data_IF_219515558371
#
_entry.id   IF_219515558371
#
_cell.length_a   1.000
_cell.length_b   1.000
_cell.length_c   1.000
_cell.angle_alpha   90.00
_cell.angle_beta   90.00
_cell.angle_gamma   90.00
#
_symmetry.space_group_name_H-M   'P 1'
#
loop_
_entity.id
_entity.type
_entity.pdbx_description
1 polymer ?
#
# COMPACT_ATOMS: atom_id res chain seq x y z
N UNK A 1 33.00 3.43 -21.64
CA UNK A 1 32.44 2.08 -21.19
C UNK A 1 31.52 2.66 -19.73
N UNK A 2 32.57 3.61 -18.82
CA UNK A 2 31.62 4.06 -17.95
C UNK A 2 30.20 4.97 -18.15
N UNK A 3 30.07 5.80 -19.40
CA UNK A 3 29.24 6.48 -19.93
C UNK A 3 27.47 6.25 -20.15
N UNK A 4 28.06 4.62 -20.80
CA UNK A 4 26.99 3.80 -20.60
C UNK A 4 26.16 3.36 -19.71
N UNK A 5 26.33 3.16 -18.52
CA UNK A 5 26.67 3.04 -17.39
C UNK A 5 25.45 4.03 -16.64
N UNK A 6 25.12 5.44 -17.13
CA UNK A 6 24.29 6.54 -16.84
C UNK A 6 23.43 6.94 -17.83
N UNK A 7 22.93 5.89 -18.82
CA UNK A 7 21.72 6.52 -19.54
C UNK A 7 20.92 6.04 -19.13
N UNK A 8 19.95 7.32 -19.04
CA UNK A 8 18.57 7.68 -19.01
C UNK A 8 17.60 7.11 -19.54
N UNK A 9 16.58 6.25 -19.52
CA UNK A 9 15.98 5.75 -17.88
C UNK A 9 16.99 4.52 -17.50
N UNK A 10 17.67 4.34 -16.31
CA UNK A 10 18.53 3.39 -15.90
C UNK A 10 17.97 1.93 -16.12
N UNK A 11 18.83 1.21 -16.71
CA UNK A 11 19.04 -0.12 -17.18
C UNK A 11 19.59 -0.88 -16.21
N UNK A 12 20.69 -0.76 -15.52
CA UNK A 12 21.20 -1.67 -14.63
C UNK A 12 20.50 -1.93 -12.85
N UNK A 13 20.39 -3.48 -13.12
CA UNK A 13 19.48 -3.16 -11.82
C UNK A 13 20.28 -3.16 -10.42
N UNK A 14 21.35 -2.93 -10.86
CA UNK A 14 22.17 -2.50 -8.94
C UNK A 14 22.23 -1.01 -9.14
N UNK A 15 21.97 -0.44 -9.85
CA UNK A 15 21.92 1.20 -10.04
C UNK A 15 20.91 1.68 -9.17
N UNK A 16 19.83 0.17 -9.83
CA UNK A 16 18.38 0.86 -9.40
C UNK A 16 17.88 0.57 -8.24
N UNK A 17 18.39 -0.54 -7.63
CA UNK A 17 18.75 -1.12 -6.49
C UNK A 17 19.34 0.29 -5.74
N UNK A 18 20.08 0.93 -5.64
CA UNK A 18 21.05 1.03 -4.80
C UNK A 18 20.79 2.22 -4.69
N UNK A 19 19.77 2.98 -5.96
CA UNK A 19 18.98 4.55 -5.87
C UNK A 19 17.23 4.27 -4.87
N UNK A 20 17.09 3.04 -5.08
CA UNK A 20 15.90 2.95 -4.29
C UNK A 20 16.11 2.96 -3.14
N UNK A 21 17.49 2.27 -2.35
CA UNK A 21 17.50 2.09 -1.25
C UNK A 21 18.55 3.93 -0.47
N UNK A 22 18.65 4.45 -1.23
CA UNK A 22 19.09 5.25 -0.85
C UNK A 22 17.68 6.67 -0.59
N UNK A 23 16.84 6.60 -1.48
CA UNK A 23 15.48 7.16 -1.84
C UNK A 23 15.01 6.89 -0.11
N UNK A 24 14.62 5.43 -0.10
CA UNK A 24 14.46 4.66 1.26
C UNK A 24 15.23 5.65 2.56
N UNK A 25 16.30 5.21 2.60
CA UNK A 25 17.09 6.33 3.56
C UNK A 25 16.98 7.43 3.74
N UNK A 26 17.35 7.89 3.12
CA UNK A 26 17.60 9.82 2.60
C UNK A 26 15.46 10.41 3.17
N UNK A 27 14.59 10.00 2.23
CA UNK A 27 13.41 10.57 2.74
C UNK A 27 12.68 10.66 3.41
N UNK A 28 12.99 9.42 4.95
CA UNK A 28 12.49 9.85 6.33
C UNK A 28 13.09 10.93 6.92
N UNK A 29 14.65 10.87 6.52
CA UNK A 29 15.30 12.00 7.17
C UNK A 29 14.96 13.53 6.47
N UNK A 30 14.80 14.05 4.90
CA UNK A 30 14.40 14.66 4.92
C UNK A 30 13.12 15.54 5.63
N UNK A 31 11.98 14.45 5.57
CA UNK A 31 10.64 14.60 5.87
C UNK A 31 10.29 14.95 7.26
N UNK A 32 11.21 14.05 8.20
CA UNK A 32 10.75 14.33 9.06
C UNK A 32 11.16 15.70 9.75
N UNK A 33 11.65 17.10 9.05
CA UNK A 33 11.92 18.34 9.01
C UNK A 33 10.16 18.95 8.78
N UNK A 34 9.55 18.30 8.26
CA UNK A 34 8.53 18.71 7.48
C UNK A 34 7.18 18.03 8.30
N UNK A 35 7.37 17.27 9.35
CA UNK A 35 5.82 16.45 9.78
C UNK A 35 5.33 15.89 9.31
N UNK A 36 5.92 15.31 7.99
CA UNK A 36 5.07 14.50 6.94
C UNK A 36 5.27 13.07 7.18
N UNK A 37 4.58 11.84 6.62
CA UNK A 37 4.52 10.77 7.41
C UNK A 37 5.44 10.28 6.54
N UNK A 38 6.64 9.57 6.67
CA UNK A 38 7.62 8.87 5.86
C UNK A 38 7.15 8.48 4.44
N UNK A 39 5.87 7.49 4.69
CA UNK A 39 5.27 6.39 3.36
C UNK A 39 5.04 7.43 2.39
N UNK A 40 4.36 8.93 2.73
CA UNK A 40 3.76 10.25 1.93
C UNK A 40 4.89 10.56 1.10
N UNK A 41 5.69 10.53 1.67
CA UNK A 41 7.64 10.93 0.98
C UNK A 41 7.83 9.99 0.55
N UNK A 42 7.73 8.56 0.64
CA UNK A 42 8.33 7.92 -0.54
C UNK A 42 7.27 7.50 -1.46
N UNK A 43 6.21 7.78 -1.57
CA UNK A 43 5.13 7.61 -2.28
C UNK A 43 5.20 9.06 -3.58
N UNK A 44 5.68 10.03 -3.04
CA UNK A 44 5.91 11.43 -3.68
C UNK A 44 7.86 11.09 -4.22
N UNK A 45 8.20 10.76 -3.64
CA UNK A 45 9.63 10.60 -4.33
C UNK A 45 9.35 9.70 -5.55
N UNK A 46 8.78 8.49 -5.36
CA UNK A 46 8.33 7.70 -6.45
C UNK A 46 7.79 7.89 -7.55
N UNK A 47 6.92 8.97 -7.55
CA UNK A 47 6.00 9.52 -8.49
C UNK A 47 6.97 10.46 -8.98
N UNK A 48 7.44 10.95 -8.54
CA UNK A 48 8.93 12.21 -8.72
C UNK A 48 9.78 11.60 -9.66
N UNK A 49 10.30 10.47 -9.69
CA UNK A 49 11.63 9.67 -10.16
C UNK A 49 11.03 8.74 -11.01
N UNK A 50 10.08 8.37 -11.04
CA UNK A 50 8.90 7.11 -12.07
C UNK A 50 8.93 8.04 -13.14
N UNK A 51 8.14 7.36 -13.95
CA UNK A 51 8.23 7.72 -15.84
C UNK A 51 7.57 8.51 -16.08
N UNK A 52 6.11 9.06 -14.73
CA UNK A 52 5.44 10.34 -15.21
C UNK A 52 5.97 11.17 -14.55
N UNK A 53 7.10 11.11 -14.17
CA UNK A 53 7.99 12.34 -13.98
C UNK A 53 8.94 12.77 -14.03
N UNK A 54 10.51 12.98 -13.77
CA UNK A 54 11.70 13.14 -14.02
C UNK A 54 12.02 11.59 -15.00
N UNK A 55 11.51 10.45 -14.94
CA UNK A 55 11.78 9.04 -16.20
C UNK A 55 13.03 8.97 -15.53
N UNK A 56 13.78 8.81 -14.63
CA UNK A 56 14.67 8.49 -14.07
C UNK A 56 14.55 6.69 -13.84
N UNK A 57 13.37 6.26 -13.71
CA UNK A 57 13.64 4.91 -13.79
C UNK A 57 12.13 4.73 -14.50
N UNK A 58 12.20 3.48 -15.09
CA UNK A 58 10.80 2.48 -15.97
C UNK A 58 10.07 1.96 -15.19
N UNK A 59 8.98 1.78 -15.37
CA UNK A 59 8.54 0.24 -14.84
C UNK A 59 8.99 -0.86 -15.26
N UNK A 60 10.19 -1.30 -14.37
CA UNK A 60 10.74 -2.83 -14.88
C UNK A 60 10.33 -3.78 -13.91
N UNK A 61 10.63 -5.14 -14.70
CA UNK A 61 10.31 -6.27 -13.73
C UNK A 61 10.58 -6.44 -12.46
N UNK A 62 11.78 -5.85 -11.95
CA UNK A 62 12.65 -5.86 -11.12
C UNK A 62 12.04 -4.64 -10.11
N UNK A 63 11.41 -4.04 -10.18
CA UNK A 63 11.12 -2.92 -9.45
C UNK A 63 9.38 -3.67 -9.04
N UNK A 64 8.49 -4.18 -10.07
CA UNK A 64 7.44 -4.88 -9.94
C UNK A 64 7.52 -6.15 -8.48
N UNK A 65 8.68 -7.34 -9.01
CA UNK A 65 9.21 -7.98 -7.84
C UNK A 65 9.45 -7.37 -6.31
N UNK A 66 10.28 -6.29 -6.49
CA UNK A 66 10.62 -5.75 -5.07
C UNK A 66 9.25 -5.34 -3.85
N UNK A 67 8.39 -4.43 -5.22
CA UNK A 67 6.96 -4.35 -4.59
C UNK A 67 6.21 -5.05 -4.31
N UNK A 68 6.36 -6.31 -5.28
CA UNK A 68 5.41 -7.51 -4.59
C UNK A 68 6.05 -7.98 -3.28
N UNK A 69 7.29 -8.30 -3.08
CA UNK A 69 7.81 -9.07 -2.10
C UNK A 69 7.69 -8.00 -1.19
N UNK A 70 7.78 -7.04 -1.11
CA UNK A 70 7.40 -5.65 -0.08
C UNK A 70 6.06 -6.13 0.63
N UNK A 71 4.99 -6.04 -0.30
CA UNK A 71 3.65 -5.99 0.41
C UNK A 71 3.87 -7.56 0.73
N UNK A 72 3.82 -8.40 0.09
CA UNK A 72 4.06 -9.85 1.09
C UNK A 72 4.87 -10.01 2.23
N UNK A 73 5.68 -9.51 2.05
CA UNK A 73 6.26 -8.88 3.76
C UNK A 73 5.84 -8.21 4.18
N UNK A 74 5.28 -7.03 4.18
CA UNK A 74 4.17 -6.55 5.35
C UNK A 74 3.01 -7.39 5.53
N UNK A 75 2.13 -8.06 4.70
CA UNK A 75 1.25 -8.87 4.64
C UNK A 75 1.60 -10.10 6.11
N UNK A 76 2.61 -10.47 5.57
CA UNK A 76 3.21 -11.46 6.74
C UNK A 76 3.28 -11.24 7.78
N UNK A 77 4.24 -9.79 8.48
CA UNK A 77 4.63 -9.64 9.03
C UNK A 77 3.24 -9.10 10.09
N UNK A 78 2.55 -8.47 9.49
CA UNK A 78 1.03 -7.91 9.62
C UNK A 78 -0.12 -9.47 10.32
N UNK A 79 0.29 -10.20 9.81
CA UNK A 79 -0.32 -11.86 10.07
C UNK A 79 0.51 -12.46 11.52
N UNK A 80 1.51 -12.14 11.43
CA UNK A 80 2.03 -13.17 12.57
C UNK A 80 1.79 -12.08 14.00
N UNK A 81 1.80 -10.45 13.84
CA UNK A 81 1.16 -9.81 15.00
C UNK A 81 -0.13 -9.66 15.34
N UNK A 82 -1.28 -10.26 14.62
CA UNK A 82 -2.39 -10.78 14.80
C UNK A 82 -2.75 -11.63 16.28
N UNK A 83 -2.96 -11.03 17.66
CA UNK A 83 -3.39 -11.70 18.44
C UNK A 83 -4.84 -12.44 17.90
N UNK A 84 -4.81 -13.88 18.17
CA UNK A 84 -5.51 -14.90 17.89
C UNK A 84 -6.71 -14.97 18.33
N UNK A 85 -6.81 -14.85 20.16
CA UNK A 85 -7.29 -14.58 21.05
C UNK A 85 -8.17 -13.38 21.03
N UNK A 86 -7.33 -12.29 20.80
CA UNK A 86 -8.53 -11.26 20.64
C UNK A 86 -8.93 -11.21 19.28
N UNK A 87 -8.86 -11.41 18.06
CA UNK A 87 -9.56 -11.85 17.06
C UNK A 87 -10.80 -12.47 17.46
N UNK A 88 -10.91 -13.65 18.34
CA UNK A 88 -11.82 -14.89 18.48
C UNK A 88 -12.68 -13.85 19.57
N UNK A 89 -11.91 -13.15 20.21
CA UNK A 89 -13.02 -12.59 21.53
C UNK A 89 -13.83 -11.27 20.72
N UNK A 90 -13.75 -10.62 19.63
CA UNK A 90 -13.99 -9.66 18.80
C UNK A 90 -14.54 -9.80 17.79
N UNK A 91 -14.71 -11.16 17.52
CA UNK A 91 -15.05 -11.43 15.74
C UNK A 91 -16.34 -10.73 15.77
N UNK A 92 -17.24 -10.74 16.31
CA UNK A 92 -18.66 -9.93 15.51
C UNK A 92 -18.33 -8.42 15.28
N UNK A 93 -17.36 -7.84 16.00
CA UNK A 93 -17.22 -6.34 15.47
C UNK A 93 -16.11 -6.25 14.64
N UNK A 94 -15.24 -7.85 14.11
CA UNK A 94 -13.84 -7.29 13.08
C UNK A 94 -15.12 -7.93 12.00
N UNK A 95 -15.69 -8.19 12.07
CA UNK A 95 -16.69 -8.97 10.66
C UNK A 95 -17.44 -7.93 10.24
N UNK A 96 -18.13 -7.27 11.05
CA UNK A 96 -19.20 -5.97 11.40
C UNK A 96 -17.97 -4.57 10.42
N UNK A 97 -17.35 -4.29 11.02
CA UNK A 97 -16.21 -3.18 10.81
C UNK A 97 -15.85 -4.32 9.54
N UNK A 98 -15.22 -5.25 9.08
CA UNK A 98 -14.92 -5.30 7.69
C UNK A 98 -15.95 -5.34 6.69
N UNK A 99 -16.75 -5.68 6.78
CA UNK A 99 -17.89 -5.70 6.29
C UNK A 99 -18.60 -4.25 5.58
N UNK A 100 -18.83 -3.47 6.84
CA UNK A 100 -19.20 -1.88 6.43
C UNK A 100 -18.03 -1.26 5.30
N UNK A 101 -16.82 -1.22 6.04
CA UNK A 101 -15.36 -0.74 5.02
C UNK A 101 -15.48 -1.25 3.85
N UNK A 102 -16.18 -2.73 3.64
CA UNK A 102 -15.66 -3.32 2.33
C UNK A 102 -17.12 -3.01 1.07
N UNK A 103 -18.57 -2.74 1.92
CA UNK A 103 -19.42 -2.41 1.12
C UNK A 103 -19.65 -1.61 0.70
N UNK A 104 -19.55 -0.06 1.59
CA UNK A 104 -20.05 0.84 1.13
C UNK A 104 -18.99 1.60 0.30
N UNK A 105 -17.85 1.26 0.24
CA UNK A 105 -16.58 2.04 -1.47
C UNK A 105 -17.05 0.87 -2.21
N UNK A 106 -17.50 -0.55 -2.29
CA UNK A 106 -17.72 -1.03 -3.14
C UNK A 106 -19.19 -0.31 -3.91
N UNK A 107 -19.95 -0.42 -3.23
CA UNK A 107 -21.41 0.19 -3.61
C UNK A 107 -21.22 1.36 -3.96
N UNK A 108 -20.36 2.80 -3.60
CA UNK A 108 -20.47 4.08 -3.99
C UNK A 108 -19.53 3.84 -5.11
N UNK A 109 -18.82 3.19 -5.27
CA UNK A 109 -17.46 3.21 -6.18
C UNK A 109 -17.93 2.74 -7.39
N UNK A 110 -18.82 1.32 -7.63
CA UNK A 110 -19.98 0.77 -8.13
C UNK A 110 -21.03 1.97 -9.30
N UNK A 111 -21.46 2.57 -8.10
CA UNK A 111 -22.80 3.56 -8.94
C UNK A 111 -21.72 4.45 -9.26
N UNK A 112 -20.61 4.82 -8.87
CA UNK A 112 -19.80 6.67 -9.04
C UNK A 112 -19.59 5.82 -10.58
N UNK A 113 -18.80 4.76 -10.77
CA UNK A 113 -18.31 3.98 -11.94
C UNK A 113 -19.43 3.98 -13.08
N UNK A 114 -20.83 3.71 -12.93
CA UNK A 114 -21.58 3.24 -13.84
C UNK A 114 -22.17 4.80 -14.24
N UNK A 115 -22.99 5.57 -12.84
CA UNK A 115 -23.14 6.93 -13.36
C UNK A 115 -22.70 8.33 -13.47
N UNK A 116 -21.40 8.12 -13.36
CA UNK A 116 -20.65 9.03 -13.45
C UNK A 116 -19.55 9.31 -14.45
N UNK A 117 -19.19 7.79 -14.18
CA UNK A 117 -17.94 7.80 -15.74
C UNK A 117 -18.19 6.73 -16.58
N UNK A 118 -19.34 6.33 -16.98
CA UNK A 118 -19.85 5.70 -17.83
C UNK A 118 -19.13 4.37 -18.21
N UNK A 119 -18.77 3.66 -17.64
CA UNK A 119 -18.11 2.35 -17.97
C UNK A 119 -18.92 1.31 -17.49
N UNK A 120 -18.68 0.52 -18.06
CA UNK A 120 -19.58 -1.15 -17.87
C UNK A 120 -19.55 -1.33 -16.67
N UNK A 121 -20.52 -2.04 -16.55
CA UNK A 121 -20.80 -2.86 -14.45
C UNK A 121 -19.97 -3.64 -14.62
N UNK A 122 -19.11 -4.67 -15.42
CA UNK A 122 -18.05 -5.57 -14.82
C UNK A 122 -16.56 -4.39 -14.68
N UNK A 123 -16.68 -3.07 -15.31
CA UNK A 123 -15.57 -2.20 -15.18
C UNK A 123 -15.48 -1.35 -13.66
N UNK A 124 -16.75 -1.30 -13.50
CA UNK A 124 -17.36 -0.44 -12.44
C UNK A 124 -16.70 -1.23 -11.23
N UNK A 125 -17.60 -2.61 -11.45
CA UNK A 125 -17.45 -3.00 -9.82
C UNK A 125 -15.71 -3.78 -9.48
N UNK A 126 -14.94 -3.64 -10.71
CA UNK A 126 -13.40 -4.12 -10.57
C UNK A 126 -12.76 -2.74 -10.07
N UNK A 127 -13.28 -1.48 -10.30
CA UNK A 127 -12.42 -0.28 -9.70
C UNK A 127 -12.96 -0.69 -8.43
N UNK A 128 -14.25 -0.31 -7.80
CA UNK A 128 -14.53 -0.81 -6.71
C UNK A 128 -13.91 -1.59 -6.07
N UNK A 129 -13.93 -2.44 -6.62
CA UNK A 129 -13.13 -3.34 -5.59
C UNK A 129 -11.45 -3.16 -5.37
N UNK A 130 -11.24 -2.20 -5.98
CA UNK A 130 -9.92 -1.69 -5.71
C UNK A 130 -9.94 -0.47 -4.45
N UNK A 131 -10.70 0.11 -4.52
CA UNK A 131 -11.23 1.32 -3.13
C UNK A 131 -11.76 0.47 -2.40
N UNK A 132 -12.34 -0.65 -1.82
CA UNK A 132 -13.15 -1.25 -0.87
C UNK A 132 -11.77 -2.08 -0.25
N UNK A 133 -10.54 -2.71 -1.20
CA UNK A 133 -9.79 -2.74 -0.48
C UNK A 133 -8.99 -1.77 0.15
N UNK A 134 -8.41 -2.08 1.70
CA UNK A 134 -7.46 -1.58 2.46
C UNK A 134 -6.52 -2.51 2.37
N UNK A 135 -5.03 -1.87 1.89
CA UNK A 135 -3.87 -2.45 2.00
C UNK A 135 -3.31 -2.31 3.76
N UNK A 136 -2.57 -2.95 4.21
CA UNK A 136 -1.99 -2.60 5.25
C UNK A 136 -1.17 -1.67 5.79
N UNK A 137 -1.54 -0.66 4.80
CA UNK A 137 -0.53 0.67 5.06
C UNK A 137 -0.54 1.04 6.41
N UNK A 138 -1.16 1.37 7.48
CA UNK A 138 -1.41 1.75 8.46
C UNK A 138 -0.59 0.64 9.44
N UNK A 139 -0.43 -0.41 9.09
CA UNK A 139 0.27 -1.11 9.99
C UNK A 139 1.86 -1.08 10.72
N UNK A 140 3.05 -0.30 9.24
CA UNK A 140 3.87 0.34 10.03
C UNK A 140 4.03 0.95 10.84
N UNK A 141 3.02 2.26 10.61
CA UNK A 141 2.50 3.38 11.37
C UNK A 141 2.15 2.72 12.93
N UNK A 142 1.64 2.35 13.24
CA UNK A 142 0.94 1.59 14.21
C UNK A 142 2.00 0.59 14.90
N UNK A 143 2.38 -0.15 14.39
CA UNK A 143 3.75 -0.81 15.06
C UNK A 143 4.83 0.12 15.23
N UNK A 144 5.46 1.48 14.57
CA UNK A 144 5.85 2.05 14.97
C UNK A 144 5.51 2.47 16.35
N UNK A 145 4.70 3.15 16.72
CA UNK A 145 4.33 3.44 17.79
C UNK A 145 3.65 2.58 19.23
N UNK A 146 4.23 1.55 18.51
CA UNK A 146 3.84 0.65 19.66
C UNK A 146 2.38 0.23 20.38
N UNK A 147 1.77 0.54 19.15
CA UNK A 147 0.32 0.26 19.72
C UNK A 147 -0.65 -0.86 19.29
N UNK A 148 -0.06 -1.69 18.42
CA UNK A 148 -0.50 -3.14 18.10
C UNK A 148 -1.62 -3.27 18.69
N UNK A 149 -1.26 -3.64 19.96
CA UNK A 149 -2.30 -4.42 20.68
C UNK A 149 -3.48 -3.54 21.68
N UNK A 150 -3.85 -2.29 20.86
CA UNK A 150 -5.12 -1.33 20.98
C UNK A 150 -6.01 -2.67 19.92
N UNK A 151 -6.84 -2.83 21.22
CA UNK A 151 -8.21 -2.95 20.78
C UNK A 151 -8.90 -2.73 19.61
N UNK A 152 -9.02 -1.67 19.45
CA UNK A 152 -9.20 -0.63 18.02
C UNK A 152 -8.52 -1.17 16.76
N UNK A 153 -7.37 -1.23 17.34
CA UNK A 153 -5.88 -1.85 16.38
C UNK A 153 -6.20 -2.92 15.78
N UNK A 154 -6.27 -4.15 16.82
CA UNK A 154 -6.52 -5.04 16.09
C UNK A 154 -7.88 -5.43 15.37
N UNK A 155 -9.01 -5.01 15.50
CA UNK A 155 -10.08 -4.96 15.35
C UNK A 155 -9.90 -4.27 13.39
N UNK A 156 -9.47 -2.98 12.96
CA UNK A 156 -8.76 -2.92 12.06
C UNK A 156 -8.68 -3.76 11.60
N UNK A 157 -6.99 -4.10 11.40
CA UNK A 157 -6.37 -5.20 11.27
C UNK A 157 -7.32 -6.25 10.56
N UNK A 158 -7.73 -6.98 11.63
CA UNK A 158 -8.80 -7.98 11.48
C UNK A 158 -9.98 -7.80 10.27
N UNK A 159 -10.38 -6.62 10.08
CA UNK A 159 -10.98 -5.96 9.39
C UNK A 159 -10.87 -5.70 7.99
N UNK A 160 -9.53 -5.46 7.68
CA UNK A 160 -8.75 -5.46 6.41
C UNK A 160 -8.28 -6.36 6.10
N UNK A 161 -7.95 -7.80 7.14
CA UNK A 161 -7.89 -9.16 6.76
C UNK A 161 -8.90 -9.61 5.29
N UNK A 162 -10.16 -9.06 6.00
CA UNK A 162 -12.17 -9.42 5.47
C UNK A 162 -11.93 -8.48 4.49
N UNK A 163 -11.63 -7.52 4.13
CA UNK A 163 -11.82 -6.73 2.85
C UNK A 163 -11.17 -7.36 1.79
N UNK A 164 -9.54 -7.60 2.19
CA UNK A 164 -8.86 -8.01 1.27
C UNK A 164 -9.08 -9.59 0.51
N UNK A 165 -9.85 -10.39 1.68
CA UNK A 165 -10.21 -11.75 1.18
C UNK A 165 -11.54 -11.47 0.25
N UNK A 166 -12.47 -10.57 0.42
CA UNK A 166 -13.43 -10.10 -0.24
C UNK A 166 -13.32 -9.51 -1.43
N UNK A 167 -11.93 -8.71 -1.87
CA UNK A 167 -12.10 -7.80 -2.58
C UNK A 167 -11.66 -8.90 -4.04
#
# INVERSE_FOLDING_TARGET
MLLQVFSLPLKNPVLIFSLILFIILLTPVLLQRLRIPDLIGLIIAGAVIGPNGVGIMERDSSIELFGTVGLLYIMFIAGLEIDMADLKKNYGKTLTFGLYTFLIPMIVGTLTGVYWLDFSWPTSILLASMYASHTLITYPIVSKYGITKNRAVSIAIGGTVITCILA
#
